data_IF_744303279255
#
_entry.id   IF_744303279255
#
_cell.length_a   1.000
_cell.length_b   1.000
_cell.length_c   1.000
_cell.angle_alpha   90.00
_cell.angle_beta   90.00
_cell.angle_gamma   90.00
#
_symmetry.space_group_name_H-M   'P 1'
#
loop_
_entity.id
_entity.type
_entity.pdbx_description
1 polymer ?
#
# COMPACT_ATOMS: atom_id res chain seq x y z
N UNK A 1 -7.03 12.39 27.74
CA UNK A 1 -7.24 11.06 27.65
C UNK A 1 -5.74 10.35 27.36
N UNK A 2 -5.94 9.15 28.34
CA UNK A 2 -4.34 8.09 28.28
C UNK A 2 -4.66 7.71 26.65
N UNK A 3 -3.11 7.40 26.69
CA UNK A 3 -2.69 6.73 25.10
C UNK A 3 -3.70 5.38 24.68
N UNK A 4 -3.70 4.40 26.03
CA UNK A 4 -4.79 2.93 25.66
C UNK A 4 -6.04 3.65 25.35
N UNK A 5 -6.60 4.62 26.14
CA UNK A 5 -8.22 4.92 25.90
C UNK A 5 -8.61 5.67 24.48
N UNK A 6 -7.34 6.41 23.93
CA UNK A 6 -7.50 7.09 22.53
C UNK A 6 -7.52 5.59 21.37
N UNK A 7 -6.66 4.86 21.93
CA UNK A 7 -6.86 3.17 20.87
C UNK A 7 -8.14 3.09 20.96
N UNK A 8 -8.39 2.89 22.11
CA UNK A 8 -9.83 1.79 21.98
C UNK A 8 -11.00 3.20 21.81
N UNK A 9 -11.05 3.93 22.23
CA UNK A 9 -11.98 5.32 21.41
C UNK A 9 -11.53 5.70 19.84
N UNK A 10 -10.68 5.19 19.30
CA UNK A 10 -10.52 5.47 17.64
C UNK A 10 -10.99 3.82 17.40
N UNK A 11 -10.62 2.68 18.33
CA UNK A 11 -10.97 1.90 17.07
C UNK A 11 -12.72 0.93 17.45
N UNK A 12 -12.83 1.67 18.40
CA UNK A 12 -14.69 1.52 18.24
C UNK A 12 -15.25 2.60 17.58
N UNK A 13 -14.93 3.44 17.24
CA UNK A 13 -15.21 4.46 15.88
C UNK A 13 -14.76 4.10 14.88
N UNK A 14 -13.85 3.24 14.57
CA UNK A 14 -13.71 2.70 13.32
C UNK A 14 -14.73 1.41 13.10
N UNK A 15 -15.19 0.28 14.33
CA UNK A 15 -15.96 -0.16 13.92
C UNK A 15 -17.63 0.09 13.85
N UNK A 16 -17.67 0.82 14.45
CA UNK A 16 -19.09 1.62 14.41
C UNK A 16 -19.44 2.40 12.99
N UNK A 17 -18.10 3.09 12.18
CA UNK A 17 -18.65 3.37 10.65
C UNK A 17 -18.48 2.58 9.80
N UNK A 18 -17.74 1.26 10.01
CA UNK A 18 -17.79 -0.06 9.22
C UNK A 18 -19.58 -0.68 9.21
N UNK A 19 -20.01 -1.19 10.26
CA UNK A 19 -20.98 -1.42 10.74
C UNK A 19 -22.13 -0.93 10.10
N UNK A 20 -21.98 0.79 10.42
CA UNK A 20 -22.46 1.68 10.28
C UNK A 20 -23.02 1.64 8.56
N UNK A 21 -21.88 2.19 7.59
CA UNK A 21 -21.19 1.65 5.88
C UNK A 21 -21.91 0.45 5.68
N UNK A 22 -21.34 -0.66 5.99
CA UNK A 22 -22.49 -2.13 5.63
C UNK A 22 -23.81 -2.25 6.07
N UNK A 23 -24.38 -1.75 7.02
CA UNK A 23 -25.38 -1.56 7.28
C UNK A 23 -26.26 -0.74 5.95
N UNK A 24 -26.13 0.57 5.77
CA UNK A 24 -26.68 1.64 5.11
C UNK A 24 -26.46 0.94 3.50
N UNK A 25 -25.48 0.03 3.00
CA UNK A 25 -24.71 -0.33 2.07
C UNK A 25 -25.98 -1.69 1.66
N UNK A 26 -26.46 -2.46 3.00
CA UNK A 26 -27.82 -3.58 2.83
C UNK A 26 -29.07 -2.62 2.64
N UNK A 27 -29.31 -1.75 3.15
CA UNK A 27 -30.64 -1.08 3.27
C UNK A 27 -30.94 -0.12 1.68
N UNK A 28 -29.32 0.81 1.30
CA UNK A 28 -29.67 1.40 0.01
C UNK A 28 -28.39 1.14 -0.45
N UNK A 29 -28.46 -0.01 -1.81
CA UNK A 29 -27.39 -0.17 -2.24
C UNK A 29 -27.38 1.01 -3.61
N UNK A 30 -28.26 1.47 -3.85
CA UNK A 30 -28.07 3.22 -4.75
C UNK A 30 -27.14 4.07 -4.51
N UNK A 31 -27.40 4.23 -3.22
CA UNK A 31 -26.10 5.20 -2.88
C UNK A 31 -25.23 4.88 -2.67
N UNK A 32 -24.13 4.95 -3.80
CA UNK A 32 -22.75 4.20 -3.59
C UNK A 32 -21.78 4.88 -2.88
N UNK A 33 -22.21 6.50 -3.65
CA UNK A 33 -20.44 7.35 -2.88
C UNK A 33 -20.75 7.99 -1.63
N UNK A 34 -22.00 8.21 -0.88
CA UNK A 34 -22.33 8.18 0.40
C UNK A 34 -22.11 6.88 0.98
N UNK A 35 -22.23 5.83 1.22
CA UNK A 35 -21.99 4.36 1.51
C UNK A 35 -20.49 4.31 1.65
N UNK A 36 -20.07 4.70 0.27
CA UNK A 36 -18.31 4.46 0.47
C UNK A 36 -17.95 5.62 1.39
N UNK A 37 -18.82 7.02 1.38
CA UNK A 37 -17.83 7.93 2.03
C UNK A 37 -17.70 7.35 3.40
N UNK A 38 -18.36 6.68 4.41
CA UNK A 38 -18.77 5.98 5.06
C UNK A 38 -18.30 5.00 5.22
N UNK A 39 -17.67 4.03 4.67
CA UNK A 39 -16.47 3.04 4.57
C UNK A 39 -15.44 3.68 5.06
N UNK A 40 -14.94 4.79 4.43
CA UNK A 40 -13.74 5.60 4.41
C UNK A 40 -13.64 6.29 5.61
N UNK A 41 -14.82 6.91 6.47
CA UNK A 41 -14.65 7.18 8.18
C UNK A 41 -13.82 5.82 8.85
N UNK A 42 -14.58 4.84 8.59
CA UNK A 42 -14.23 3.73 9.32
C UNK A 42 -12.32 3.25 8.73
N UNK A 43 -12.29 3.77 7.52
CA UNK A 43 -10.66 3.22 7.23
C UNK A 43 -9.75 4.81 7.80
N UNK A 44 -10.54 6.23 7.87
CA UNK A 44 -9.38 6.98 8.73
C UNK A 44 -9.61 6.37 10.40
N UNK A 45 -10.42 6.10 10.58
CA UNK A 45 -10.44 5.60 12.09
C UNK A 45 -9.73 4.74 12.25
N UNK A 46 -9.50 3.31 12.08
CA UNK A 46 -8.66 2.84 11.94
C UNK A 46 -7.05 2.67 11.69
N UNK A 47 -6.78 3.63 10.81
CA UNK A 47 -5.59 4.44 11.09
C UNK A 47 -4.98 5.15 11.68
N UNK A 48 -5.85 5.66 12.47
CA UNK A 48 -6.27 7.00 13.50
C UNK A 48 -5.68 5.71 15.19
N UNK A 49 -6.00 4.80 15.04
CA UNK A 49 -6.18 3.64 16.18
C UNK A 49 -4.97 2.78 15.98
N UNK A 50 -4.09 2.52 14.71
CA UNK A 50 -3.40 2.08 14.03
C UNK A 50 -1.82 3.25 14.80
N UNK A 51 -2.02 4.35 14.39
CA UNK A 51 -1.10 5.86 14.86
C UNK A 51 -1.07 5.43 16.37
N UNK A 52 -2.56 5.94 16.89
CA UNK A 52 -2.21 5.86 18.50
C UNK A 52 -1.79 4.66 19.33
N UNK A 53 -1.79 3.19 18.89
CA UNK A 53 -1.03 2.39 18.89
C UNK A 53 0.43 2.25 18.92
N UNK A 54 0.74 2.90 17.68
CA UNK A 54 2.45 2.98 17.56
C UNK A 54 2.91 3.76 18.55
N UNK A 55 2.61 5.21 19.16
CA UNK A 55 2.88 5.93 19.75
C UNK A 55 2.70 5.18 21.40
N UNK A 56 1.35 4.49 21.21
CA UNK A 56 1.58 3.62 22.69
C UNK A 56 2.73 2.80 23.18
N UNK A 57 2.93 1.83 21.65
CA UNK A 57 3.75 0.69 22.20
C UNK A 57 5.46 0.94 21.67
N UNK A 58 5.69 2.98 21.28
CA UNK A 58 7.05 2.84 20.58
C UNK A 58 7.94 2.33 21.98
N UNK A 59 9.05 1.53 21.28
CA UNK A 59 10.19 1.21 21.88
C UNK A 59 11.53 1.63 21.56
N UNK A 60 11.38 2.89 20.69
CA UNK A 60 12.62 3.28 20.08
C UNK A 60 12.84 2.80 18.63
N UNK A 61 12.15 1.82 18.48
CA UNK A 61 13.21 0.81 17.39
C UNK A 61 12.41 1.36 16.26
N UNK A 62 11.71 2.09 15.89
CA UNK A 62 11.70 2.95 14.45
C UNK A 62 10.81 1.60 13.68
N UNK A 63 10.50 0.64 14.03
CA UNK A 63 9.88 -0.31 12.79
C UNK A 63 8.19 -0.29 13.17
N UNK A 64 8.17 0.65 12.34
CA UNK A 64 6.52 0.99 11.48
C UNK A 64 5.87 0.37 10.59
N UNK A 65 6.74 -0.85 9.77
CA UNK A 65 5.89 -1.90 9.33
C UNK A 65 5.58 -2.39 9.11
N UNK A 66 5.47 -3.23 10.82
CA UNK A 66 4.65 -3.70 11.37
C UNK A 66 3.45 -3.52 12.03
N UNK A 67 3.07 -2.14 12.31
CA UNK A 67 1.73 -1.14 12.39
C UNK A 67 1.21 -1.17 10.86
N UNK A 68 2.23 -0.71 9.80
CA UNK A 68 1.38 -0.83 8.51
C UNK A 68 0.95 -1.92 8.13
N UNK A 69 1.41 -3.24 8.40
CA UNK A 69 1.49 -4.78 8.26
C UNK A 69 0.03 -4.43 8.71
N UNK A 70 -0.14 -4.63 10.36
CA UNK A 70 -1.01 -4.80 11.20
C UNK A 70 -2.53 -3.66 10.40
N UNK A 71 -2.08 -2.48 9.80
CA UNK A 71 -3.61 -2.43 8.83
C UNK A 71 -4.03 -2.83 7.84
N UNK A 72 -2.87 -3.38 6.77
CA UNK A 72 -2.66 -4.57 5.96
C UNK A 72 -3.92 -5.36 6.33
N UNK A 73 -3.75 -5.68 7.28
CA UNK A 73 -4.56 -7.31 7.85
C UNK A 73 -5.70 -7.00 7.84
N UNK A 74 -6.27 -5.52 9.14
CA UNK A 74 -7.48 -5.33 8.93
C UNK A 74 -8.06 -5.08 7.84
N UNK A 75 -7.91 -3.76 6.98
CA UNK A 75 -8.38 -3.77 5.82
C UNK A 75 -8.33 -4.96 5.09
N UNK A 76 -7.55 -5.64 4.80
CA UNK A 76 -8.14 -6.66 4.23
C UNK A 76 -8.94 -7.91 4.46
N UNK A 77 -8.80 -7.90 5.78
CA UNK A 77 -10.05 -8.77 6.28
C UNK A 77 -11.80 -8.40 6.00
N UNK A 78 -11.08 -6.52 6.40
CA UNK A 78 -12.52 -5.53 6.36
C UNK A 78 -13.11 -6.00 4.86
N UNK A 79 -12.59 -5.35 3.99
CA UNK A 79 -12.53 -5.57 2.49
C UNK A 79 -12.80 -6.75 1.67
N UNK A 80 -12.20 -7.95 2.19
CA UNK A 80 -12.43 -9.13 1.72
C UNK A 80 -13.93 -9.79 2.05
N UNK A 81 -14.27 -9.48 3.70
CA UNK A 81 -15.25 -10.14 3.58
C UNK A 81 -16.17 -9.09 3.45
N UNK A 82 -16.70 -8.12 3.51
CA UNK A 82 -17.08 -6.58 3.33
C UNK A 82 -17.51 -6.63 2.06
N UNK A 83 -16.69 -7.26 0.87
CA UNK A 83 -16.82 -7.10 -0.61
C UNK A 83 -16.69 -5.49 -0.81
N UNK A 84 -15.85 -4.77 0.09
CA UNK A 84 -15.63 -3.00 -0.10
C UNK A 84 -14.36 -3.02 -1.21
N UNK A 85 -14.53 -2.72 -2.02
CA UNK A 85 -13.01 -2.08 -2.97
C UNK A 85 -12.44 -1.02 -2.33
N UNK A 86 -13.03 0.00 -2.44
CA UNK A 86 -12.21 1.12 -1.24
C UNK A 86 -11.06 0.57 -0.32
N UNK A 87 -11.61 0.27 0.66
CA UNK A 87 -10.99 -0.84 2.06
C UNK A 87 -10.01 -1.28 1.40
N UNK A 88 -10.53 -2.34 0.82
CA UNK A 88 -9.43 -3.31 -0.36
C UNK A 88 -8.27 -2.44 -0.92
N UNK A 89 -8.40 -1.27 -1.18
CA UNK A 89 -7.33 -0.18 -1.81
C UNK A 89 -6.69 0.01 -0.59
N UNK A 90 -7.18 0.48 0.41
CA UNK A 90 -6.06 0.42 1.58
C UNK A 90 -5.24 -0.67 2.50
N UNK A 91 -5.72 -1.88 1.76
CA UNK A 91 -4.83 -3.03 2.70
C UNK A 91 -3.86 -2.98 1.54
N UNK A 92 -4.23 -2.94 0.23
CA UNK A 92 -2.79 -2.88 -0.71
C UNK A 92 -1.55 -1.60 -0.63
N UNK A 93 -2.39 -0.50 -0.47
CA UNK A 93 -1.49 0.65 -0.03
C UNK A 93 -0.83 0.18 1.33
N UNK A 94 -1.71 -0.08 1.97
CA UNK A 94 -0.80 -0.25 3.26
C UNK A 94 0.32 -1.41 3.25
N UNK A 95 0.10 -2.47 2.28
CA UNK A 95 0.66 -3.76 2.31
C UNK A 95 2.23 -3.33 1.23
N UNK A 96 1.84 -1.97 0.26
CA UNK A 96 3.15 -1.76 -0.06
C UNK A 96 3.75 -0.64 0.91
N UNK A 97 3.29 0.04 1.56
CA UNK A 97 3.91 0.82 2.49
C UNK A 97 4.62 0.02 3.16
N UNK A 98 3.72 -1.12 3.87
CA UNK A 98 4.82 -2.02 4.70
C UNK A 98 6.11 -3.20 4.28
N UNK A 99 5.71 -3.26 3.20
CA UNK A 99 7.14 -3.78 1.77
C UNK A 99 8.10 -2.17 2.17
N UNK A 100 7.77 -1.01 1.86
CA UNK A 100 8.72 -0.21 1.51
C UNK A 100 9.54 -0.20 2.93
N UNK A 101 8.67 0.13 3.93
CA UNK A 101 8.87 0.41 5.17
C UNK A 101 10.08 -0.38 5.99
N UNK A 102 9.80 -2.04 5.69
CA UNK A 102 10.29 -2.95 6.09
C UNK A 102 11.73 -3.13 5.02
N UNK A 103 11.78 -3.44 3.72
CA UNK A 103 12.80 -3.58 3.12
C UNK A 103 13.99 -2.04 3.65
N UNK A 104 13.48 -0.79 4.14
CA UNK A 104 14.20 0.57 4.26
C UNK A 104 14.58 -0.16 5.34
N UNK A 105 13.83 -0.28 7.10
CA UNK A 105 14.61 -0.90 7.77
C UNK A 105 16.03 -2.09 7.69
N UNK A 106 15.15 -3.26 6.86
CA UNK A 106 16.53 -4.20 6.48
C UNK A 106 17.95 -3.51 6.47
N UNK A 107 17.68 -2.46 5.29
CA UNK A 107 19.08 -1.60 4.70
C UNK A 107 19.35 -0.96 5.81
N UNK A 108 19.07 -0.18 6.74
CA UNK A 108 19.68 0.57 7.52
C UNK A 108 18.94 2.40 7.31
N UNK A 109 17.80 2.12 6.76
CA UNK A 109 17.25 3.29 5.57
C UNK A 109 18.07 3.27 4.52
N UNK A 110 19.21 2.83 4.01
CA UNK A 110 20.00 3.29 3.14
C UNK A 110 19.29 2.77 1.92
N UNK A 111 19.73 3.35 0.65
CA UNK A 111 19.14 3.74 -0.64
C UNK A 111 19.05 2.41 -1.21
N UNK A 112 19.71 1.14 -0.86
CA UNK A 112 20.10 -0.18 -1.37
C UNK A 112 19.73 -0.97 -0.47
N UNK A 113 19.40 -2.11 -0.94
CA UNK A 113 19.36 -3.48 -0.16
C UNK A 113 19.42 -4.58 -0.96
N UNK A 114 20.66 -5.74 -0.55
CA UNK A 114 20.80 -7.17 -1.25
C UNK A 114 21.29 -6.28 -2.71
N UNK A 115 21.78 -5.26 -2.95
CA UNK A 115 22.24 -4.46 -4.59
C UNK A 115 21.03 -3.92 -5.08
N UNK A 116 19.71 -4.12 -4.41
CA UNK A 116 18.60 -3.47 -5.25
C UNK A 116 18.37 -2.22 -4.35
N UNK A 117 18.20 -0.76 -5.50
CA UNK A 117 16.94 0.14 -5.22
C UNK A 117 15.64 -0.30 -5.10
N UNK A 118 15.16 1.18 -3.98
CA UNK A 118 13.87 1.10 -4.13
C UNK A 118 12.78 0.54 -5.37
N UNK A 119 13.20 1.12 -6.23
CA UNK A 119 12.73 1.16 -7.70
C UNK A 119 12.23 -0.54 -8.32
N UNK A 120 13.31 -1.01 -8.14
CA UNK A 120 14.09 -2.54 -8.01
C UNK A 120 13.00 -3.44 -7.11
N UNK A 121 12.62 -3.68 -6.05
CA UNK A 121 12.55 -3.76 -5.23
C UNK A 121 10.55 -3.54 -5.31
N UNK A 122 10.51 -2.85 -5.77
CA UNK A 122 8.94 -2.04 -6.03
C UNK A 122 8.46 -2.31 -7.47
N UNK A 123 9.39 -3.17 -8.14
CA UNK A 123 9.33 -4.05 -9.19
C UNK A 123 8.62 -5.39 -9.27
N UNK A 124 9.65 -6.01 -8.63
CA UNK A 124 9.23 -7.59 -8.17
C UNK A 124 7.91 -7.75 -7.17
N UNK A 125 7.91 -6.76 -6.47
CA UNK A 125 6.50 -5.88 -5.39
C UNK A 125 4.91 -5.88 -6.42
N UNK A 126 5.18 -5.58 -7.41
CA UNK A 126 4.40 -4.84 -8.43
C UNK A 126 3.70 -6.13 -9.52
N UNK A 127 4.72 -6.73 -9.70
CA UNK A 127 4.43 -8.29 -10.35
C UNK A 127 4.13 -9.34 -9.39
N UNK A 128 4.20 -9.38 -8.32
CA UNK A 128 3.78 -10.14 -7.44
C UNK A 128 2.89 -10.26 -6.88
N UNK A 129 2.20 -8.84 -7.07
CA UNK A 129 0.38 -8.35 -6.72
C UNK A 129 0.11 -8.79 -8.26
N UNK A 130 0.55 -8.57 -9.29
CA UNK A 130 -0.18 -8.70 -10.84
C UNK A 130 -0.29 -10.47 -10.73
N UNK A 131 0.61 -11.06 -10.38
CA UNK A 131 0.64 -12.75 -10.68
C UNK A 131 -0.28 -12.98 -9.49
N UNK A 132 -0.76 -12.35 -8.36
CA UNK A 132 -1.48 -12.87 -7.08
C UNK A 132 -2.64 -12.28 -7.62
N UNK A 133 -2.86 -11.70 -8.28
CA UNK A 133 -4.05 -10.94 -8.81
C UNK A 133 -4.81 -11.48 -9.74
N UNK A 134 -3.99 -12.47 -10.83
CA UNK A 134 -4.51 -12.96 -11.83
C UNK A 134 -4.96 -14.63 -11.26
N UNK A 135 -3.80 -15.34 -10.70
CA UNK A 135 -4.18 -16.35 -9.77
C UNK A 135 -5.06 -16.52 -9.30
N UNK A 136 -5.58 -15.31 -8.37
CA UNK A 136 -7.15 -15.92 -7.53
C UNK A 136 -7.96 -14.71 -8.21
N UNK A 137 -7.64 -14.56 -9.52
CA UNK A 137 -8.70 -13.73 -10.37
C UNK A 137 -10.52 -14.09 -9.77
N UNK A 138 -10.48 -15.49 -10.02
CA UNK A 138 -11.90 -15.80 -9.57
C UNK A 138 -12.83 -15.32 -8.63
N UNK A 139 -11.48 -15.55 -7.26
CA UNK A 139 -12.06 -15.21 -5.78
C UNK A 139 -12.61 -13.84 -5.90
N UNK A 140 -11.47 -13.11 -6.32
CA UNK A 140 -11.83 -11.38 -6.32
C UNK A 140 -12.66 -11.04 -6.96
N UNK A 141 -13.19 -11.54 -8.21
CA UNK A 141 -14.04 -11.51 -8.90
C UNK A 141 -15.46 -11.43 -8.45
N UNK A 142 -15.70 -12.23 -7.85
CA UNK A 142 -16.55 -12.88 -7.13
C UNK A 142 -16.38 -12.03 -5.58
N UNK A 143 -15.87 -11.23 -5.41
CA UNK A 143 -15.87 -10.21 -4.17
C UNK A 143 -16.38 -8.70 -4.97
N UNK A 144 -16.15 -8.69 -6.12
CA UNK A 144 -15.53 -7.31 -7.01
C UNK A 144 -14.26 -6.51 -6.28
N UNK A 145 -13.26 -7.01 -6.17
CA UNK A 145 -12.04 -7.06 -5.94
C UNK A 145 -10.83 -6.92 -6.82
N UNK A 146 -11.36 -7.62 -7.98
CA UNK A 146 -10.53 -8.06 -8.49
C UNK A 146 -9.48 -6.52 -9.91
N UNK A 147 -10.74 -5.56 -9.94
CA UNK A 147 -10.02 -4.19 -10.72
C UNK A 147 -9.33 -3.65 -9.87
N UNK A 148 -9.27 -3.77 -8.50
CA UNK A 148 -8.37 -2.86 -7.47
C UNK A 148 -7.57 -3.54 -7.52
N UNK A 149 -7.19 -4.98 -7.70
CA UNK A 149 -6.20 -5.86 -7.48
C UNK A 149 -5.23 -5.54 -8.34
N UNK A 150 -5.98 -5.21 -9.85
CA UNK A 150 -4.84 -5.86 -10.73
C UNK A 150 -4.55 -3.85 -11.11
N UNK A 151 -5.39 -3.14 -10.92
CA UNK A 151 -5.55 -1.80 -10.54
C UNK A 151 -3.71 -1.44 -10.06
N UNK A 152 -3.87 -1.93 -8.74
CA UNK A 152 -2.50 -1.66 -8.05
C UNK A 152 -1.66 -2.22 -8.17
N UNK A 153 -1.42 -3.52 -8.87
CA UNK A 153 -0.14 -4.12 -9.13
C UNK A 153 0.47 -3.59 -10.37
N UNK A 154 -0.45 -2.81 -10.87
CA UNK A 154 -0.03 -2.09 -12.41
C UNK A 154 0.42 -0.85 -11.89
N UNK A 155 -0.28 -0.16 -10.93
CA UNK A 155 0.31 0.68 -9.92
C UNK A 155 1.66 0.64 -9.44
N UNK A 156 2.07 0.03 -8.69
CA UNK A 156 3.28 -0.15 -8.54
C UNK A 156 4.53 -0.74 -9.41
N UNK A 157 3.84 -1.53 -10.31
CA UNK A 157 4.79 -1.44 -11.46
C UNK A 157 5.24 -0.71 -12.04
N UNK A 158 4.33 0.04 -12.57
CA UNK A 158 4.51 1.24 -13.52
C UNK A 158 5.09 2.50 -12.99
N UNK A 159 4.82 2.87 -11.73
CA UNK A 159 5.57 3.64 -11.38
C UNK A 159 7.25 3.53 -10.31
N UNK A 160 7.33 2.30 -10.38
CA UNK A 160 8.56 1.72 -9.86
C UNK A 160 9.67 1.45 -11.38
N UNK A 161 8.75 1.12 -12.71
CA UNK A 161 9.52 1.34 -13.75
C UNK A 161 10.05 2.59 -14.38
N UNK A 162 8.92 4.06 -13.84
CA UNK A 162 9.39 5.35 -14.09
C UNK A 162 10.81 5.48 -13.24
N UNK A 163 10.23 5.78 -11.85
CA UNK A 163 11.54 5.26 -11.03
C UNK A 163 12.65 5.24 -11.44
N UNK A 164 12.45 3.91 -11.33
CA UNK A 164 13.85 2.99 -12.23
C UNK A 164 15.04 3.62 -13.26
N UNK A 165 13.66 4.49 -14.59
CA UNK A 165 14.36 5.07 -15.74
C UNK A 165 14.51 6.12 -15.66
N UNK A 166 14.71 6.98 -14.38
CA UNK A 166 15.12 7.94 -13.54
C UNK A 166 16.37 7.82 -12.77
N UNK A 167 16.31 6.96 -11.91
CA UNK A 167 17.49 6.90 -11.00
C UNK A 167 18.27 5.34 -11.01
N UNK A 168 17.93 4.57 -12.47
CA UNK A 168 18.87 3.55 -12.37
C UNK A 168 19.25 2.77 -11.16
N UNK A 169 19.89 1.38 -11.28
CA UNK A 169 20.57 0.67 -10.39
C UNK A 169 21.78 0.63 -9.88
N UNK A 170 22.62 1.67 -9.68
CA UNK A 170 24.20 2.02 -9.61
C UNK A 170 24.86 1.61 -8.87
N UNK A 171 23.92 0.88 -7.56
CA UNK A 171 24.45 0.17 -6.14
C UNK A 171 24.63 1.55 -5.13
N UNK A 172 25.24 2.56 -5.04
CA UNK A 172 25.38 3.56 -4.80
C UNK A 172 24.68 4.98 -4.91
N UNK A 173 24.64 6.22 -4.56
CA UNK A 173 23.96 7.23 -4.74
C UNK A 173 25.31 7.91 -4.93
N UNK A 174 26.98 8.28 -4.49
CA UNK A 174 27.53 8.50 -5.06
C UNK A 174 28.45 8.19 -6.65
N UNK A 175 28.18 6.76 -7.24
CA UNK A 175 27.83 6.10 -8.50
C UNK A 175 27.38 6.73 -9.29
N UNK A 176 25.40 7.11 -8.95
CA UNK A 176 24.98 7.43 -9.52
C UNK A 176 24.77 8.98 -9.93
N UNK A 177 25.47 9.77 -8.68
CA UNK A 177 25.72 11.29 -9.37
C UNK A 177 26.70 11.42 -10.32
N UNK A 178 28.05 10.25 -10.33
CA UNK A 178 28.87 10.44 -11.73
C UNK A 178 28.69 10.39 -12.73
N UNK A 179 27.30 9.15 -13.03
CA UNK A 179 27.20 8.56 -14.36
C UNK A 179 25.86 8.92 -14.91
N UNK A 180 25.20 9.59 -13.95
CA UNK A 180 23.95 10.63 -14.11
C UNK A 180 24.09 11.41 -15.65
N UNK A 181 24.84 12.14 -15.73
CA UNK A 181 25.20 12.96 -16.66
C UNK A 181 25.50 11.82 -17.93
N UNK A 182 25.75 11.15 -17.97
CA UNK A 182 26.36 9.98 -19.31
C UNK A 182 25.30 9.49 -19.74
N UNK A 183 24.79 8.63 -18.98
CA UNK A 183 23.87 7.08 -19.24
C UNK A 183 22.30 7.70 -19.19
N UNK A 184 21.94 8.67 -18.20
CA UNK A 184 20.06 9.12 -18.46
C UNK A 184 19.68 9.07 -19.58
N UNK A 185 20.09 9.68 -20.26
CA UNK A 185 19.17 9.86 -21.73
C UNK A 185 19.08 9.01 -22.94
N UNK A 186 20.00 7.83 -22.39
CA UNK A 186 19.50 6.77 -23.22
C UNK A 186 18.61 5.86 -22.22
N UNK A 187 18.62 5.26 -21.08
CA UNK A 187 17.48 4.42 -20.34
C UNK A 187 16.32 5.12 -20.55
N UNK A 188 16.09 6.07 -19.65
CA UNK A 188 14.82 7.39 -19.98
C UNK A 188 14.08 6.92 -21.65
N UNK A 189 15.02 7.16 -22.60
CA UNK A 189 14.16 7.14 -23.79
C UNK A 189 13.83 5.67 -23.98
N UNK A 190 14.31 4.15 -23.71
CA UNK A 190 14.11 3.39 -23.65
C UNK A 190 13.06 2.78 -23.15
N UNK A 191 12.57 3.28 -21.59
CA UNK A 191 11.70 3.13 -20.72
C UNK A 191 11.03 3.88 -21.07
N UNK A 192 10.67 5.15 -21.73
CA UNK A 192 9.43 5.78 -21.87
C UNK A 192 9.03 5.53 -23.10
N UNK A 193 9.82 4.59 -24.48
CA UNK A 193 9.70 3.91 -25.28
C UNK A 193 8.49 2.33 -24.83
N UNK A 194 9.20 1.45 -23.76
CA UNK A 194 8.79 0.61 -23.27
C UNK A 194 7.31 0.64 -22.35
N UNK A 195 7.08 2.21 -22.11
CA UNK A 195 5.90 2.41 -21.40
C UNK A 195 4.86 2.82 -22.46
N UNK A 196 5.18 3.26 -23.60
CA UNK A 196 4.28 3.86 -24.22
C UNK A 196 3.46 2.59 -25.34
N UNK A 197 4.44 1.40 -25.31
CA UNK A 197 3.83 -0.29 -25.70
C UNK A 197 2.84 -0.71 -24.95
#
# INVERSE_FOLDING_TARGET
FDPPVRVVVTAILAAAFYGWGFNRRRRDASKIYSNEAVLFLGVIFTAAAIGQLGVWLDNGSGRISVLLLLGTVIYGVVGWFGRAPLVWLFALLSLGNAFGAETGYLSGWGAYWLGMSYPIRFIAFGLLLCAAALTLQPQLAQRRLDRVSQAMGLLYLFIALWLLSIFGNYGDLDYWYQVRQIELLHWSLLFAIAASV
#
